data_IF_546660106988
#
_entry.id   IF_546660106988
#
_cell.length_a   1.000
_cell.length_b   1.000
_cell.length_c   1.000
_cell.angle_alpha   90.00
_cell.angle_beta   90.00
_cell.angle_gamma   90.00
#
_symmetry.space_group_name_H-M   'P 1'
#
loop_
_entity.id
_entity.type
_entity.pdbx_description
1 polymer ?
#
# COMPACT_ATOMS: atom_id res chain seq x y z
N UNK A 1 -19.91 -34.68 2.40
CA UNK A 1 -18.55 -34.27 2.69
C UNK A 1 -17.70 -33.03 1.87
N UNK A 2 -18.22 -33.06 0.51
CA UNK A 2 -17.56 -32.01 -0.39
C UNK A 2 -18.54 -30.73 -0.52
N UNK A 3 -19.29 -30.61 0.54
CA UNK A 3 -20.38 -29.33 0.24
C UNK A 3 -20.15 -28.82 1.76
N UNK A 4 -19.99 -29.47 2.38
CA UNK A 4 -19.55 -28.38 4.03
C UNK A 4 -17.96 -28.21 4.44
N UNK A 5 -16.91 -28.46 3.39
CA UNK A 5 -15.88 -27.61 3.87
C UNK A 5 -16.04 -26.53 3.03
N UNK A 6 -16.57 -26.37 2.07
CA UNK A 6 -16.95 -24.72 1.63
C UNK A 6 -17.88 -23.85 2.03
N UNK A 7 -19.09 -24.45 2.62
CA UNK A 7 -19.94 -23.80 3.42
C UNK A 7 -19.24 -23.38 4.89
N UNK A 8 -17.59 -24.58 5.67
CA UNK A 8 -17.75 -23.87 6.72
C UNK A 8 -16.33 -22.90 6.12
N UNK A 9 -16.06 -22.79 5.24
CA UNK A 9 -14.42 -21.81 5.03
C UNK A 9 -15.42 -20.55 4.78
N UNK A 10 -16.68 -20.51 4.16
CA UNK A 10 -17.37 -19.64 3.59
C UNK A 10 -18.23 -18.98 5.24
N UNK A 11 -18.64 -19.80 6.09
CA UNK A 11 -18.52 -19.29 7.60
C UNK A 11 -17.45 -18.86 8.11
N UNK A 12 -16.72 -19.50 7.97
CA UNK A 12 -15.38 -18.43 8.71
C UNK A 12 -14.90 -17.30 7.78
N UNK A 13 -15.24 -17.23 6.71
CA UNK A 13 -14.89 -15.88 6.06
C UNK A 13 -16.07 -15.03 6.74
N UNK A 14 -17.26 -15.23 6.81
CA UNK A 14 -18.15 -14.72 6.99
C UNK A 14 -17.77 -13.00 8.21
N UNK A 15 -17.43 -13.40 9.24
CA UNK A 15 -16.96 -11.89 10.48
C UNK A 15 -15.63 -11.19 9.11
N UNK A 16 -14.73 -11.81 8.34
CA UNK A 16 -14.04 -10.65 7.72
C UNK A 16 -14.71 -10.14 6.33
N UNK A 17 -16.10 -10.99 6.16
CA UNK A 17 -16.75 -10.41 4.81
C UNK A 17 -17.61 -9.31 5.57
N UNK A 18 -18.36 -9.30 6.55
CA UNK A 18 -18.89 -8.45 7.24
C UNK A 18 -18.21 -7.51 7.46
N UNK A 19 -17.12 -7.40 8.06
CA UNK A 19 -16.02 -6.07 8.39
C UNK A 19 -16.07 -5.55 6.85
N UNK A 20 -16.46 -5.95 6.02
CA UNK A 20 -16.25 -5.50 4.60
C UNK A 20 -16.88 -5.01 3.89
N UNK A 21 -18.14 -5.79 4.04
CA UNK A 21 -19.41 -5.09 4.00
C UNK A 21 -19.80 -3.42 5.28
N UNK A 22 -19.27 -3.99 5.88
CA UNK A 22 -19.69 -2.53 6.96
C UNK A 22 -18.29 -1.40 6.33
N UNK A 23 -17.34 -1.23 5.34
CA UNK A 23 -16.97 -0.82 4.73
C UNK A 23 -17.70 0.08 3.76
N UNK A 24 -18.51 1.54 3.49
CA UNK A 24 -19.37 1.37 2.39
C UNK A 24 -18.70 1.87 1.17
N UNK A 25 -17.67 2.07 0.77
CA UNK A 25 -16.78 2.03 -0.20
C UNK A 25 -17.05 1.07 -1.40
N UNK A 26 -16.92 -0.37 -0.98
CA UNK A 26 -16.99 -1.52 -1.84
C UNK A 26 -18.16 -1.51 -2.28
N UNK A 27 -19.27 -2.01 -1.44
CA UNK A 27 -20.61 -2.10 -1.77
C UNK A 27 -21.40 -1.03 -2.92
N UNK A 28 -21.27 0.56 -2.15
CA UNK A 28 -21.63 1.51 -3.48
C UNK A 28 -20.77 1.51 -4.48
N UNK A 29 -19.69 0.80 -4.53
CA UNK A 29 -18.75 0.82 -6.05
C UNK A 29 -19.11 0.21 -6.63
N UNK A 30 -19.51 -1.19 -6.41
CA UNK A 30 -20.44 -2.04 -6.97
C UNK A 30 -21.62 -2.05 -7.61
N UNK A 31 -22.39 -1.05 -6.37
CA UNK A 31 -23.77 -0.65 -6.71
C UNK A 31 -23.43 0.39 -7.84
N UNK A 32 -22.57 1.19 -7.67
CA UNK A 32 -22.22 2.38 -8.90
C UNK A 32 -22.17 1.42 -10.17
N UNK A 33 -21.38 0.78 -10.52
CA UNK A 33 -20.04 -0.38 -11.81
C UNK A 33 -21.51 -0.85 -11.97
N UNK A 34 -22.63 -1.41 -11.28
CA UNK A 34 -23.74 -2.26 -12.16
C UNK A 34 -25.21 -1.41 -11.82
N UNK A 35 -25.43 0.11 -11.97
CA UNK A 35 -25.98 0.49 -11.60
C UNK A 35 -27.13 0.53 -13.44
N UNK A 36 -26.31 0.56 -14.14
CA UNK A 36 -27.09 0.85 -15.56
C UNK A 36 -27.42 -0.67 -15.79
N UNK A 37 -27.51 -1.58 -15.39
CA UNK A 37 -27.23 -3.32 -15.44
C UNK A 37 -29.37 -3.39 -14.83
N UNK A 38 -28.83 -2.65 -13.71
CA UNK A 38 -29.51 -2.84 -12.42
C UNK A 38 -31.36 -1.90 -13.23
N UNK A 39 -31.17 -0.80 -13.60
CA UNK A 39 -31.53 0.10 -13.98
C UNK A 39 -32.89 -0.78 -15.47
N UNK A 40 -31.94 -1.19 -16.12
CA UNK A 40 -32.28 -2.27 -16.89
C UNK A 40 -33.30 -3.56 -16.90
N UNK A 41 -32.77 -4.33 -15.84
CA UNK A 41 -33.19 -4.94 -15.43
C UNK A 41 -34.53 -5.28 -14.55
N UNK A 42 -34.56 -4.11 -13.71
CA UNK A 42 -35.29 -3.90 -12.44
C UNK A 42 -36.58 -3.50 -13.21
N UNK A 43 -37.87 -4.12 -12.83
CA UNK A 43 -39.38 -3.78 -13.86
C UNK A 43 -39.65 -2.23 -13.31
N UNK A 44 -39.32 -1.97 -11.96
CA UNK A 44 -40.02 -0.69 -11.23
C UNK A 44 -39.52 0.78 -11.85
N UNK A 45 -37.91 0.57 -12.29
CA UNK A 45 -36.90 1.43 -12.77
C UNK A 45 -36.71 1.48 -14.23
N UNK A 46 -36.68 0.19 -14.88
CA UNK A 46 -37.04 0.07 -16.52
C UNK A 46 -38.17 0.79 -17.35
N UNK A 47 -39.87 0.56 -16.55
CA UNK A 47 -40.85 0.84 -17.14
C UNK A 47 -40.89 2.59 -17.03
N UNK A 48 -39.78 3.59 -16.31
CA UNK A 48 -40.55 4.78 -16.26
C UNK A 48 -38.75 5.44 -17.09
N UNK A 49 -38.51 4.30 -17.62
CA UNK A 49 -37.09 5.22 -18.54
C UNK A 49 -38.14 6.07 -20.10
N UNK A 50 -36.94 7.12 -20.25
CA UNK A 50 -37.52 7.68 -21.23
C UNK A 50 -36.78 6.54 -22.21
N UNK A 51 -37.32 6.53 -23.07
CA UNK A 51 -36.98 5.04 -24.11
C UNK A 51 -37.21 6.10 -25.56
N UNK A 52 -36.47 6.27 -26.53
CA UNK A 52 -36.57 6.45 -27.45
C UNK A 52 -36.79 5.25 -28.89
N UNK A 53 -37.17 4.33 -28.35
CA UNK A 53 -36.98 2.83 -29.00
C UNK A 53 -38.21 2.69 -29.44
N UNK A 54 -38.05 1.99 -30.66
CA UNK A 54 -39.19 2.05 -31.53
C UNK A 54 -39.75 0.17 -31.50
N UNK A 55 -39.08 -0.83 -30.69
CA UNK A 55 -39.73 -1.80 -30.31
C UNK A 55 -40.56 -1.44 -29.01
N UNK A 56 -40.77 -0.52 -28.58
CA UNK A 56 -41.42 -0.78 -26.92
C UNK A 56 -40.97 -1.02 -25.60
N UNK A 57 -40.30 -2.41 -25.62
CA UNK A 57 -39.19 -2.16 -24.49
C UNK A 57 -38.25 -2.12 -24.06
N UNK A 58 -38.66 -1.15 -23.16
CA UNK A 58 -37.64 -0.34 -22.03
C UNK A 58 -36.74 -0.98 -21.23
N UNK A 59 -36.92 -2.55 -20.94
CA UNK A 59 -36.11 -3.48 -19.93
C UNK A 59 -35.34 -4.44 -20.66
N UNK A 60 -35.17 -4.38 -21.95
CA UNK A 60 -34.51 -4.88 -22.68
C UNK A 60 -32.98 -4.46 -23.04
N UNK A 61 -31.93 -4.73 -23.44
CA UNK A 61 -30.97 -4.05 -23.88
C UNK A 61 -30.56 -4.36 -25.14
N UNK A 62 -29.80 -2.97 -25.53
CA UNK A 62 -29.77 -2.54 -26.81
C UNK A 62 -28.54 -3.31 -27.50
N UNK A 63 -28.58 -3.55 -28.83
CA UNK A 63 -27.45 -3.98 -29.10
C UNK A 63 -26.71 -3.11 -28.96
N UNK A 64 -25.79 -1.64 -29.80
CA UNK A 64 -24.95 -0.91 -29.40
C UNK A 64 -24.50 -1.17 -27.49
N UNK A 65 -25.50 -1.75 -26.93
CA UNK A 65 -25.42 -1.62 -25.29
C UNK A 65 -24.35 -2.73 -25.17
N UNK A 66 -25.03 -3.87 -25.49
CA UNK A 66 -24.27 -5.23 -25.41
C UNK A 66 -22.86 -4.53 -26.03
N UNK A 67 -22.82 -4.20 -27.18
CA UNK A 67 -21.08 -3.97 -28.03
C UNK A 67 -20.32 -3.80 -26.69
N UNK A 68 -21.05 -2.27 -26.27
CA UNK A 68 -20.39 -1.45 -24.94
C UNK A 68 -19.66 -2.32 -23.99
N UNK A 69 -20.86 -3.51 -23.53
CA UNK A 69 -20.80 -4.11 -22.47
C UNK A 69 -19.63 -5.42 -22.44
N UNK A 70 -19.63 -5.54 -23.80
CA UNK A 70 -18.14 -6.39 -25.03
C UNK A 70 -17.03 -5.69 -24.60
N UNK A 71 -17.10 -4.69 -25.25
CA UNK A 71 -16.12 -4.25 -25.03
C UNK A 71 -15.35 -3.85 -23.95
N UNK A 72 -15.99 -3.36 -22.48
CA UNK A 72 -15.88 -3.23 -21.25
C UNK A 72 -15.51 -4.58 -20.92
N UNK A 73 -15.91 -6.12 -21.18
CA UNK A 73 -15.40 -6.98 -20.43
C UNK A 73 -14.12 -7.72 -21.21
N UNK A 74 -13.31 -7.17 -22.47
CA UNK A 74 -13.02 -7.21 -23.09
C UNK A 74 -11.59 -6.56 -21.92
N UNK A 75 -11.72 -5.05 -22.78
CA UNK A 75 -10.89 -3.93 -21.35
C UNK A 75 -10.28 -4.29 -20.32
N UNK A 76 -11.37 -5.17 -19.57
CA UNK A 76 -11.49 -5.73 -17.83
C UNK A 76 -10.20 -6.42 -18.26
N UNK A 77 -10.65 -7.16 -18.54
CA UNK A 77 -9.68 -8.89 -19.10
C UNK A 77 -8.52 -8.21 -19.39
N UNK A 78 -8.12 -7.13 -20.82
CA UNK A 78 -6.84 -7.05 -20.87
C UNK A 78 -5.79 -6.72 -19.91
N UNK A 79 -6.75 -5.51 -18.92
CA UNK A 79 -6.14 -4.88 -18.02
C UNK A 79 -5.27 -5.75 -16.79
N UNK A 80 -6.55 -6.36 -16.37
CA UNK A 80 -6.64 -7.55 -15.13
C UNK A 80 -5.18 -8.45 -15.72
N UNK A 81 -4.68 -8.85 -16.67
CA UNK A 81 -3.69 -9.57 -16.71
C UNK A 81 -2.71 -9.24 -16.10
N UNK A 82 -2.32 -8.16 -16.11
CA UNK A 82 -1.55 -7.44 -15.20
C UNK A 82 -1.39 -6.78 -13.44
N UNK A 83 -2.48 -7.35 -13.17
CA UNK A 83 -2.73 -6.61 -11.63
C UNK A 83 -2.91 -8.10 -11.14
N UNK A 84 -1.33 -8.06 -10.14
CA UNK A 84 -1.51 -8.98 -9.47
C UNK A 84 -1.32 -9.10 -7.74
N UNK A 85 -2.66 -8.29 -7.34
CA UNK A 85 -3.14 -8.06 -6.40
C UNK A 85 -4.47 -7.70 -6.24
N UNK A 86 -5.52 -8.88 -5.46
CA UNK A 86 -6.68 -8.82 -5.42
C UNK A 86 -7.94 -7.13 -5.54
N UNK A 87 -6.85 -6.89 -4.54
CA UNK A 87 -7.52 -4.87 -4.23
C UNK A 87 -7.15 -4.54 -5.75
N UNK A 88 -5.98 -3.99 -6.68
CA UNK A 88 -5.70 -3.76 -7.76
C UNK A 88 -6.97 -4.27 -8.68
N UNK A 89 -6.94 -5.57 -8.90
CA UNK A 89 -7.84 -6.02 -9.52
C UNK A 89 -9.49 -5.71 -9.46
N UNK A 90 -9.96 -5.66 -8.27
CA UNK A 90 -11.36 -4.86 -7.82
C UNK A 90 -11.22 -3.16 -8.42
N UNK A 91 -10.13 -2.83 -8.05
CA UNK A 91 -10.14 -1.24 -8.24
C UNK A 91 -10.20 -1.33 -9.76
N UNK A 92 -9.47 -1.74 -10.78
CA UNK A 92 -9.64 -1.53 -11.82
C UNK A 92 -10.71 -2.03 -12.69
N UNK A 93 -11.70 -3.34 -11.92
CA UNK A 93 -12.83 -3.15 -12.22
C UNK A 93 -14.02 -2.09 -12.16
N UNK A 94 -13.83 -1.63 -10.93
CA UNK A 94 -15.10 -0.49 -10.27
C UNK A 94 -14.48 0.61 -11.38
N UNK A 95 -12.77 1.10 -11.39
CA UNK A 95 -13.01 2.61 -12.63
C UNK A 95 -13.93 2.12 -13.81
N UNK A 96 -13.09 1.02 -14.92
CA UNK A 96 -13.41 0.86 -15.97
C UNK A 96 -15.37 0.89 -16.22
N UNK A 97 -15.95 0.45 -15.23
CA UNK A 97 -17.28 0.26 -15.01
C UNK A 97 -17.92 1.48 -14.94
N UNK A 98 -17.05 1.99 -13.95
CA UNK A 98 -17.98 3.29 -13.33
C UNK A 98 -17.72 4.54 -14.97
N UNK A 99 -16.47 4.18 -15.68
CA UNK A 99 -16.73 5.20 -16.87
C UNK A 99 -17.58 4.65 -17.80
N UNK A 100 -17.60 3.01 -18.24
CA UNK A 100 -18.88 2.57 -18.92
C UNK A 100 -20.07 2.64 -19.03
N UNK A 101 -20.59 2.62 -17.62
CA UNK A 101 -22.02 2.81 -17.14
C UNK A 101 -22.00 4.59 -17.39
N UNK A 102 -21.28 5.30 -17.15
CA UNK A 102 -21.36 6.97 -17.21
C UNK A 102 -21.53 7.25 -19.21
N UNK A 103 -20.69 6.16 -19.88
CA UNK A 103 -21.20 6.32 -21.43
C UNK A 103 -22.59 5.82 -21.75
N UNK A 104 -22.94 5.00 -20.85
CA UNK A 104 -24.58 4.07 -20.98
C UNK A 104 -25.44 5.02 -21.10
N UNK A 105 -25.18 5.69 -19.76
CA UNK A 105 -26.11 6.46 -19.41
C UNK A 105 -26.41 7.70 -20.47
N UNK A 106 -24.94 7.94 -20.33
CA UNK A 106 -25.25 9.38 -21.61
C UNK A 106 -25.78 8.94 -23.29
N UNK A 107 -25.57 7.53 -23.69
CA UNK A 107 -26.64 6.91 -24.25
C UNK A 107 -28.13 7.18 -23.92
N UNK A 108 -28.41 6.64 -22.87
CA UNK A 108 -29.67 6.53 -22.80
C UNK A 108 -30.70 7.83 -22.67
N UNK A 109 -29.48 8.79 -21.86
CA UNK A 109 -30.09 10.18 -21.84
C UNK A 109 -28.99 11.00 -21.15
N UNK A 110 -29.35 12.34 -21.66
CA UNK A 110 -27.66 13.55 -21.32
C UNK A 110 -28.07 13.68 -20.04
N UNK A 111 -29.80 13.77 -19.76
CA UNK A 111 -29.69 13.92 -18.06
C UNK A 111 -29.62 13.17 -17.33
N UNK A 112 -30.38 11.77 -17.48
CA UNK A 112 -29.37 10.45 -16.45
C UNK A 112 -27.73 10.13 -16.22
N UNK A 113 -27.30 10.71 -17.46
CA UNK A 113 -25.62 10.99 -17.77
C UNK A 113 -24.90 11.81 -16.35
N UNK A 114 -25.74 12.98 -16.84
CA UNK A 114 -25.54 13.86 -15.60
C UNK A 114 -25.52 13.39 -14.81
N UNK A 115 -26.63 12.83 -14.12
CA UNK A 115 -27.06 12.96 -12.57
C UNK A 115 -26.17 11.37 -12.04
N UNK A 116 -25.66 10.61 -12.59
CA UNK A 116 -24.80 9.40 -13.04
C UNK A 116 -22.91 10.01 -12.18
N UNK A 117 -23.07 11.26 -13.50
CA UNK A 117 -21.63 11.46 -13.26
C UNK A 117 -21.60 12.04 -11.85
N UNK A 118 -22.72 13.17 -11.35
CA UNK A 118 -22.74 13.77 -9.97
C UNK A 118 -22.15 12.52 -8.80
N UNK A 119 -23.50 11.73 -8.98
CA UNK A 119 -23.58 10.71 -8.01
C UNK A 119 -21.61 9.82 -8.30
N UNK A 120 -21.47 10.16 -9.00
CA UNK A 120 -19.56 9.50 -9.10
C UNK A 120 -18.80 10.36 -8.26
N UNK A 121 -19.03 11.49 -8.77
CA UNK A 121 -18.13 12.95 -8.26
C UNK A 121 -18.74 12.93 -6.35
N UNK A 122 -19.64 12.52 -5.93
CA UNK A 122 -20.05 12.42 -4.87
C UNK A 122 -19.32 11.62 -3.67
N UNK A 123 -19.54 10.33 -5.08
CA UNK A 123 -18.91 9.33 -4.12
C UNK A 123 -17.64 9.60 -3.88
N UNK A 124 -16.68 9.89 -4.83
CA UNK A 124 -15.51 10.22 -5.12
C UNK A 124 -14.84 11.09 -4.02
N UNK A 125 -15.55 11.99 -3.53
CA UNK A 125 -15.60 13.23 -2.25
C UNK A 125 -15.83 12.65 -0.66
N UNK A 126 -17.15 11.45 -0.95
CA UNK A 126 -17.61 10.77 0.33
C UNK A 126 -16.96 10.04 0.79
N UNK A 127 -16.01 8.93 -0.06
CA UNK A 127 -15.82 7.77 0.35
C UNK A 127 -14.28 7.36 -0.56
N UNK A 128 -13.71 7.81 0.53
CA UNK A 128 -12.20 7.23 0.35
C UNK A 128 -11.74 6.09 -0.18
N UNK A 129 -10.99 5.15 -0.83
CA UNK A 129 -10.43 4.01 -0.84
C UNK A 129 -10.11 3.67 0.64
N UNK A 130 -10.31 2.55 1.28
CA UNK A 130 -9.51 1.73 2.35
C UNK A 130 -7.96 1.63 2.09
N UNK A 131 -7.42 2.13 3.40
CA UNK A 131 -5.92 1.62 3.28
C UNK A 131 -6.01 -0.07 3.72
N UNK A 132 -5.54 -0.68 3.74
CA UNK A 132 -5.10 -2.04 3.85
C UNK A 132 -4.49 -2.04 5.37
N UNK A 133 -5.25 -2.77 5.98
CA UNK A 133 -5.57 -2.79 7.89
C UNK A 133 -5.01 -4.49 7.84
N UNK A 134 -4.08 -5.12 6.93
CA UNK A 134 -3.90 -6.62 7.85
C UNK A 134 -2.82 -6.53 8.75
N UNK A 135 -1.95 -7.57 8.78
CA UNK A 135 -1.13 -7.54 10.06
C UNK A 135 -0.40 -7.19 9.78
N UNK A 136 0.39 -6.53 10.09
CA UNK A 136 2.30 -6.02 9.41
C UNK A 136 3.36 -5.70 10.65
N UNK A 137 3.96 -5.83 10.48
CA UNK A 137 5.31 -5.26 11.25
C UNK A 137 5.96 -4.17 10.95
N UNK A 138 5.39 -3.28 10.69
CA UNK A 138 5.79 -1.86 10.18
C UNK A 138 5.88 -0.68 10.67
N UNK A 139 7.24 0.22 11.27
CA UNK A 139 7.70 1.39 11.65
C UNK A 139 6.83 2.28 10.83
N UNK A 140 5.71 3.22 11.61
CA UNK A 140 5.34 4.31 10.83
C UNK A 140 5.56 5.19 11.48
N UNK A 141 6.19 6.49 10.97
CA UNK A 141 6.33 7.68 11.17
C UNK A 141 5.80 8.62 10.64
N UNK A 142 4.91 8.46 11.49
CA UNK A 142 3.84 10.34 12.27
C UNK A 142 3.34 10.18 13.58
N UNK A 143 3.37 11.25 13.65
CA UNK A 143 3.20 12.29 15.08
C UNK A 143 2.67 11.44 16.20
N UNK A 144 1.77 10.44 15.70
CA UNK A 144 0.53 10.00 16.33
C UNK A 144 1.51 8.68 16.72
N UNK A 145 2.32 7.92 16.18
CA UNK A 145 2.68 6.79 17.17
C UNK A 145 4.07 6.90 18.04
N UNK A 146 4.03 8.00 18.92
CA UNK A 146 5.39 8.40 19.53
C UNK A 146 4.59 8.49 20.88
N UNK A 147 3.27 8.64 20.65
CA UNK A 147 3.09 8.71 22.00
C UNK A 147 2.45 7.90 22.79
N UNK A 148 3.31 6.69 22.44
CA UNK A 148 1.90 5.34 22.96
C UNK A 148 3.58 4.58 23.62
N UNK A 149 5.00 4.92 23.38
CA UNK A 149 6.06 4.32 24.23
C UNK A 149 7.05 5.17 25.37
N UNK A 150 5.65 5.79 26.23
CA UNK A 150 5.99 6.25 27.04
C UNK A 150 5.40 5.55 28.50
N UNK A 151 6.40 4.48 29.20
CA UNK A 151 5.40 4.26 30.34
C UNK A 151 4.76 5.20 30.76
N UNK A 152 3.47 5.32 31.13
CA UNK A 152 2.74 6.10 32.11
C UNK A 152 2.93 5.68 33.46
N UNK A 153 3.99 6.88 33.69
CA UNK A 153 3.76 6.78 35.33
C UNK A 153 4.12 8.29 35.54
N UNK A 154 3.21 8.54 36.75
CA UNK A 154 2.82 10.56 36.45
C UNK A 154 3.74 10.91 37.17
N UNK A 155 3.32 12.41 36.98
CA UNK A 155 3.69 13.33 38.09
C UNK A 155 4.94 14.07 38.05
N UNK A 156 4.88 15.43 38.70
CA UNK A 156 5.93 16.27 38.30
C UNK A 156 6.87 17.08 37.16
N UNK A 157 6.57 18.43 37.04
CA UNK A 157 6.42 19.02 35.54
C UNK A 157 8.07 19.13 35.26
N UNK A 158 8.34 18.99 33.82
CA UNK A 158 9.23 19.51 33.21
C UNK A 158 9.01 20.55 32.27
N UNK A 159 9.77 21.79 32.41
CA UNK A 159 9.72 22.69 31.39
C UNK A 159 9.15 22.41 29.95
N UNK A 160 8.67 23.25 29.41
CA UNK A 160 8.09 23.66 28.02
C UNK A 160 9.44 24.16 27.42
N UNK A 161 10.36 23.95 26.90
CA UNK A 161 11.43 24.53 26.19
C UNK A 161 12.01 23.37 25.25
N UNK A 162 11.01 22.57 24.43
CA UNK A 162 11.37 22.36 23.14
C UNK A 162 10.69 22.80 21.94
N UNK A 163 11.23 23.67 21.00
CA UNK A 163 10.39 24.08 19.91
C UNK A 163 10.22 22.08 19.13
N UNK A 164 8.51 22.93 18.36
CA UNK A 164 8.62 21.21 17.34
C UNK A 164 9.48 21.38 16.65
N UNK A 165 10.06 19.83 17.37
CA UNK A 165 11.08 19.17 16.06
C UNK A 165 10.29 19.02 15.24
N UNK A 166 10.73 19.55 13.41
CA UNK A 166 10.07 18.54 12.56
C UNK A 166 10.38 17.15 12.63
N UNK A 167 8.67 17.05 12.05
CA UNK A 167 9.00 15.17 11.93
C UNK A 167 10.16 14.44 11.07
N UNK A 168 11.16 16.00 10.23
CA UNK A 168 11.81 15.41 9.65
C UNK A 168 13.11 15.27 10.47
N UNK A 169 13.08 15.91 11.06
CA UNK A 169 14.52 15.68 12.30
C UNK A 169 14.54 14.58 13.16
N UNK A 170 13.03 14.38 13.82
CA UNK A 170 12.86 13.29 14.87
C UNK A 170 13.14 11.92 13.91
N UNK A 171 12.43 11.84 12.54
CA UNK A 171 13.20 10.55 11.74
C UNK A 171 14.83 10.16 11.54
N UNK A 172 15.19 11.02 11.02
CA UNK A 172 16.67 10.88 11.35
C UNK A 172 17.35 10.59 12.43
N UNK A 173 16.74 11.10 13.81
CA UNK A 173 17.53 10.52 14.74
C UNK A 173 16.94 8.96 14.83
N UNK A 174 15.66 8.89 14.71
CA UNK A 174 15.56 7.34 14.56
C UNK A 174 16.22 6.36 13.50
N UNK A 175 17.05 6.48 12.74
CA UNK A 175 17.63 6.27 11.63
C UNK A 175 19.17 5.60 12.33
N UNK A 176 19.45 7.31 12.70
CA UNK A 176 20.71 7.45 13.13
C UNK A 176 21.22 6.83 14.94
N UNK A 177 20.04 6.77 15.49
CA UNK A 177 20.35 5.72 16.70
C UNK A 177 21.19 4.78 17.11
N UNK A 178 20.59 3.63 16.11
CA UNK A 178 21.56 2.32 15.63
C UNK A 178 21.94 1.99 14.24
N UNK A 179 23.02 2.31 14.11
CA UNK A 179 23.77 2.09 12.72
C UNK A 179 24.10 0.83 12.40
N UNK A 180 23.80 -0.29 13.19
CA UNK A 180 23.72 -1.59 12.55
C UNK A 180 22.20 -1.90 12.13
N UNK A 181 21.41 -1.40 12.76
CA UNK A 181 20.17 -1.76 11.75
C UNK A 181 19.78 -1.17 10.59
N UNK A 182 19.63 -1.98 9.91
CA UNK A 182 19.34 -1.77 8.25
C UNK A 182 17.90 -1.10 8.34
N UNK A 183 17.64 -0.37 7.20
CA UNK A 183 15.95 0.29 7.63
C UNK A 183 15.41 0.20 5.85
N UNK A 184 14.42 -0.61 5.54
CA UNK A 184 14.04 -0.26 4.13
C UNK A 184 12.10 0.55 4.59
N UNK A 185 12.75 1.63 3.98
CA UNK A 185 11.57 2.63 4.09
C UNK A 185 10.38 2.73 2.86
N UNK A 186 9.36 2.81 3.18
CA UNK A 186 8.31 2.99 2.18
C UNK A 186 7.72 4.21 1.75
N UNK A 187 8.07 4.96 1.22
CA UNK A 187 7.26 6.63 0.85
C UNK A 187 6.44 6.62 -0.13
N UNK A 188 4.90 6.37 1.09
CA UNK A 188 3.95 6.57 0.04
C UNK A 188 3.03 7.83 0.01
N UNK A 189 1.63 7.51 -0.22
CA UNK A 189 0.91 8.36 -0.38
C UNK A 189 -0.46 8.00 -0.27
N UNK A 190 -1.93 8.27 0.78
CA UNK A 190 -2.75 7.82 0.60
C UNK A 190 -3.57 8.19 -0.64
N UNK A 191 -3.59 9.15 -1.40
CA UNK A 191 -4.07 8.82 -2.66
C UNK A 191 -3.54 8.37 -3.66
N UNK A 192 -2.31 7.94 -3.67
CA UNK A 192 -1.93 6.86 -4.67
C UNK A 192 -2.50 5.32 -4.72
N UNK A 193 -2.89 5.01 -5.84
CA UNK A 193 -3.57 4.17 -6.27
C UNK A 193 -2.80 2.63 -6.03
N UNK A 194 -0.99 3.25 -6.56
CA UNK A 194 0.14 2.48 -7.02
C UNK A 194 0.53 1.87 -5.21
N UNK A 195 0.14 2.93 -4.37
CA UNK A 195 1.06 2.58 -3.32
C UNK A 195 -0.07 2.02 -2.58
N UNK A 196 -1.82 1.76 -2.88
CA UNK A 196 -2.49 1.07 -2.02
C UNK A 196 -2.72 -0.32 -2.73
N UNK A 197 -2.17 -0.82 -3.94
CA UNK A 197 -1.82 -2.19 -4.34
C UNK A 197 -0.65 -2.85 -3.73
N UNK A 198 0.38 -1.88 -3.75
CA UNK A 198 1.69 -2.12 -3.00
C UNK A 198 1.41 -2.42 -1.37
N UNK A 199 0.98 -1.76 -0.48
CA UNK A 199 0.92 -1.82 0.90
C UNK A 199 0.51 -3.58 1.14
N UNK A 200 -0.20 -4.43 0.70
CA UNK A 200 -0.51 -6.09 1.14
C UNK A 200 0.87 -6.62 0.73
N UNK A 201 1.02 -6.37 -0.17
CA UNK A 201 2.99 -6.84 -0.53
C UNK A 201 4.42 -6.48 0.71
N UNK A 202 4.26 -5.71 1.08
CA UNK A 202 4.98 -4.59 1.82
C UNK A 202 4.48 -5.09 3.19
N UNK A 203 3.42 -5.52 3.57
CA UNK A 203 3.10 -5.78 4.83
C UNK A 203 3.68 -7.69 4.89
N UNK A 204 3.73 -8.01 4.11
CA UNK A 204 3.92 -10.15 3.97
C UNK A 204 5.21 -9.63 4.06
N UNK A 205 6.37 -8.86 3.10
CA UNK A 205 7.65 -8.58 3.68
C UNK A 205 7.91 -8.44 4.68
N UNK A 206 7.53 -7.14 5.26
CA UNK A 206 7.73 -7.16 6.44
C UNK A 206 7.59 -7.79 7.64
N UNK A 207 6.55 -8.77 7.43
CA UNK A 207 6.06 -10.24 8.51
C UNK A 207 6.98 -11.10 8.10
N UNK A 208 7.60 -10.89 7.30
CA UNK A 208 8.60 -12.54 6.66
C UNK A 208 10.42 -12.47 7.04
N UNK A 209 10.09 -11.02 6.91
CA UNK A 209 11.98 -10.63 6.92
C UNK A 209 12.17 -9.59 8.28
N UNK A 210 11.24 -8.98 9.10
CA UNK A 210 11.12 -8.40 10.29
C UNK A 210 12.60 -9.39 11.20
N UNK A 211 13.48 -8.76 11.74
CA UNK A 211 14.30 -8.88 12.84
C UNK A 211 14.96 -7.77 13.37
N UNK A 212 15.72 -8.22 14.37
CA UNK A 212 16.55 -6.96 15.25
C UNK A 212 17.73 -6.34 14.65
N UNK A 213 17.67 -6.98 13.16
CA UNK A 213 19.32 -5.95 12.21
C UNK A 213 18.19 -5.65 10.97
N UNK A 214 16.91 -5.59 11.08
CA UNK A 214 16.00 -5.56 9.69
C UNK A 214 14.95 -5.05 9.64
N UNK A 215 14.64 -3.79 9.37
CA UNK A 215 13.11 -3.08 9.95
C UNK A 215 12.34 -2.78 8.60
N UNK A 216 11.35 -2.36 9.14
CA UNK A 216 10.35 -2.49 7.95
C UNK A 216 9.70 -0.88 8.49
N UNK A 217 9.77 0.20 7.40
CA UNK A 217 9.12 1.39 8.05
C UNK A 217 8.24 2.28 6.59
N UNK A 218 7.38 2.98 7.30
CA UNK A 218 6.45 4.02 5.88
C UNK A 218 6.02 5.11 6.50
N UNK A 219 6.53 6.49 5.85
CA UNK A 219 6.23 7.73 5.35
C UNK A 219 5.28 8.34 4.98
N UNK A 220 4.44 9.01 5.32
CA UNK A 220 3.45 9.61 3.99
C UNK A 220 4.21 10.74 3.33
N UNK A 221 4.41 10.62 2.65
CA UNK A 221 4.87 11.49 1.86
C UNK A 221 3.66 12.72 1.48
N UNK A 222 2.22 12.46 1.64
CA UNK A 222 1.57 13.21 0.73
C UNK A 222 0.95 14.26 2.09
N UNK A 223 1.74 13.82 3.43
CA UNK A 223 0.84 14.75 4.49
C UNK A 223 2.33 15.42 4.96
N UNK A 224 3.46 14.95 5.02
CA UNK A 224 4.74 15.24 5.44
C UNK A 224 5.76 16.00 3.84
N UNK A 225 5.41 17.05 3.78
CA UNK A 225 5.86 17.58 2.35
C UNK A 225 7.63 18.02 2.70
N UNK A 226 8.20 18.08 4.16
CA UNK A 226 9.33 18.48 4.46
C UNK A 226 10.28 17.20 4.27
N UNK A 227 9.84 15.95 4.17
CA UNK A 227 10.35 14.03 3.94
C UNK A 227 10.65 14.20 2.11
N UNK A 228 9.23 14.70 1.49
CA UNK A 228 9.32 14.25 0.50
C UNK A 228 10.56 15.01 -0.39
N UNK A 229 10.98 16.82 -0.10
CA UNK A 229 11.76 17.59 -0.36
C UNK A 229 13.02 17.23 -0.23
N UNK A 230 13.09 16.65 0.79
CA UNK A 230 14.46 16.52 1.72
C UNK A 230 14.99 15.14 0.49
N UNK A 231 14.57 14.19 0.14
CA UNK A 231 14.44 12.68 -0.02
C UNK A 231 14.29 12.85 -1.87
N UNK A 232 14.16 14.35 -2.22
CA UNK A 232 13.68 14.67 -3.47
C UNK A 232 12.30 13.60 -4.40
N UNK A 233 11.54 12.78 -3.07
CA UNK A 233 10.59 12.30 -3.76
C UNK A 233 9.54 13.46 -4.29
N UNK A 234 9.11 13.07 -5.46
CA UNK A 234 7.76 14.34 -6.05
C UNK A 234 7.18 13.46 -5.71
N UNK A 235 5.47 14.20 -5.12
CA UNK A 235 4.66 13.85 -4.71
C UNK A 235 3.04 13.98 -5.78
N UNK A 236 3.94 14.17 -7.18
CA UNK A 236 2.96 14.66 -7.95
C UNK A 236 2.29 13.48 -8.85
N UNK A 237 0.70 13.50 -8.93
CA UNK A 237 0.40 12.32 -9.36
C UNK A 237 0.59 11.80 -10.52
N UNK A 238 1.09 12.95 -11.60
CA UNK A 238 1.57 12.52 -12.78
C UNK A 238 3.03 12.17 -12.41
N UNK A 239 3.81 11.58 -11.62
CA UNK A 239 4.82 11.28 -11.55
C UNK A 239 4.95 9.55 -11.28
N UNK A 240 5.39 8.50 -11.99
CA UNK A 240 5.84 7.63 -11.14
C UNK A 240 6.70 7.27 -10.53
N UNK A 241 7.04 8.28 -9.20
CA UNK A 241 7.78 8.18 -8.38
C UNK A 241 7.00 7.46 -7.05
N UNK A 242 6.09 7.43 -6.69
CA UNK A 242 5.17 6.63 -6.15
C UNK A 242 4.78 5.47 -6.06
N UNK A 243 4.58 4.59 -5.78
CA UNK A 243 5.44 4.23 -4.15
C UNK A 243 7.22 4.37 -4.72
N UNK A 244 8.02 4.71 -3.42
CA UNK A 244 9.18 5.24 -3.63
C UNK A 244 9.73 4.03 -2.20
N UNK A 245 10.84 2.81 -2.78
CA UNK A 245 11.42 2.02 -1.76
C UNK A 245 12.96 2.90 -1.82
N UNK A 246 13.08 2.61 -0.12
CA UNK A 246 14.19 3.36 -0.16
C UNK A 246 15.33 2.17 0.79
N UNK A 247 15.74 1.90 0.81
CA UNK A 247 17.24 0.80 1.68
C UNK A 247 17.98 2.03 2.37
N UNK A 248 18.23 1.82 3.60
CA UNK A 248 18.77 2.37 4.00
C UNK A 248 20.04 1.62 5.17
N UNK A 249 21.33 1.91 5.07
CA UNK A 249 22.31 1.09 6.11
C UNK A 249 23.40 1.70 6.75
N UNK A 250 23.81 1.88 7.77
CA UNK A 250 24.18 3.25 8.50
C UNK A 250 24.04 4.19 8.83
N UNK A 251 22.59 4.39 8.58
CA UNK A 251 22.17 5.74 8.55
C UNK A 251 22.10 6.54 7.08
N UNK A 252 22.82 5.92 5.72
CA UNK A 252 22.69 6.33 4.54
C UNK A 252 22.04 5.50 3.53
N UNK A 253 21.32 6.38 2.52
CA UNK A 253 20.83 5.71 1.47
C UNK A 253 21.79 5.01 0.71
N UNK A 254 21.41 3.45 0.15
CA UNK A 254 22.00 2.55 -0.13
C UNK A 254 21.26 2.73 -1.48
N UNK A 255 20.09 2.08 -1.20
CA UNK A 255 19.12 2.15 -2.68
C UNK A 255 17.99 2.88 -2.97
N UNK A 256 17.81 2.94 -4.08
CA UNK A 256 16.10 3.43 -4.40
C UNK A 256 15.35 2.63 -5.47
N UNK A 257 14.12 2.13 -5.41
CA UNK A 257 13.46 1.90 -6.43
C UNK A 257 12.34 2.82 -6.43
N UNK A 258 11.32 3.33 -7.09
CA UNK A 258 12.01 3.22 -8.73
C UNK A 258 13.41 4.58 -9.16
N UNK A 259 14.14 3.71 -9.28
CA UNK A 259 15.44 4.38 -10.34
C UNK A 259 15.01 5.79 -10.95
N UNK A 260 16.10 7.12 -10.62
CA UNK A 260 15.57 8.09 -11.11
C UNK A 260 16.32 8.40 -12.22
N UNK A 261 15.93 9.06 -13.61
CA UNK A 261 17.17 8.89 -14.72
C UNK A 261 17.40 10.35 -14.27
N UNK A 262 18.68 10.32 -15.26
CA UNK A 262 19.67 11.72 -15.35
C UNK A 262 18.32 13.38 -15.54
N UNK A 263 17.14 13.06 -16.21
CA UNK A 263 15.98 13.81 -16.26
C UNK A 263 15.21 14.00 -15.27
N UNK A 264 15.37 13.30 -14.16
CA UNK A 264 14.49 13.30 -13.00
C UNK A 264 13.19 12.62 -12.76
N UNK A 265 13.22 12.18 -14.18
CA UNK A 265 11.92 10.28 -14.40
C UNK A 265 12.19 9.48 -13.74
N UNK A 266 11.25 9.03 -13.09
CA UNK A 266 11.15 7.42 -12.36
C UNK A 266 11.45 7.01 -14.01
N UNK A 267 12.23 5.49 -13.72
CA UNK A 267 11.85 4.64 -14.67
C UNK A 267 10.94 3.84 -14.36
N UNK A 268 10.18 3.33 -14.95
CA UNK A 268 8.95 2.49 -14.92
C UNK A 268 9.58 0.99 -14.13
N UNK A 269 9.51 1.07 -13.08
CA UNK A 269 9.20 -0.42 -12.57
C UNK A 269 8.21 -1.06 -11.95
N UNK A 270 7.99 -2.70 -11.61
CA UNK A 270 7.09 -3.15 -11.74
C UNK A 270 7.62 -4.08 -9.89
N UNK A 271 6.52 -3.55 -9.11
CA UNK A 271 6.85 -3.55 -7.37
C UNK A 271 5.98 -4.95 -7.51
N UNK A 272 6.46 -5.89 -7.44
CA UNK A 272 6.27 -7.47 -7.15
C UNK A 272 7.28 -7.99 -5.86
N UNK A 273 6.67 -8.87 -4.93
CA UNK A 273 7.22 -9.53 -3.91
C UNK A 273 8.70 -9.82 -4.38
N UNK A 274 9.11 -10.32 -5.59
CA UNK A 274 9.96 -10.96 -6.06
C UNK A 274 10.99 -10.01 -6.70
N UNK A 275 10.67 -8.90 -7.18
CA UNK A 275 11.32 -7.77 -7.66
C UNK A 275 12.40 -7.42 -6.84
N UNK A 276 10.81 -6.82 -5.52
CA UNK A 276 11.93 -6.16 -4.17
C UNK A 276 12.61 -7.06 -3.72
N UNK A 277 12.36 -8.54 -3.27
CA UNK A 277 13.15 -9.76 -2.73
C UNK A 277 14.85 -9.66 -3.83
N UNK A 278 14.47 -9.64 -5.02
CA UNK A 278 15.72 -9.77 -5.70
C UNK A 278 16.66 -8.50 -5.24
N UNK A 279 16.31 -7.32 -6.13
CA UNK A 279 16.37 -5.97 -6.23
C UNK A 279 17.01 -5.87 -4.57
N UNK A 280 16.60 -5.83 -3.44
CA UNK A 280 16.84 -5.41 -2.47
C UNK A 280 17.88 -6.54 -1.59
N UNK A 281 17.97 -7.89 -2.11
CA UNK A 281 18.74 -8.35 -1.85
C UNK A 281 17.84 -8.88 -0.11
N UNK A 282 17.37 -8.94 -0.36
CA UNK A 282 16.89 -9.07 1.18
C UNK A 282 17.08 -10.72 2.12
N UNK A 283 17.07 -11.38 1.33
CA UNK A 283 17.41 -12.87 1.94
C UNK A 283 18.45 -12.57 2.71
N UNK A 284 19.76 -12.26 1.89
CA UNK A 284 21.02 -11.98 2.14
C UNK A 284 21.15 -10.45 3.60
N UNK A 285 20.40 -9.83 3.12
CA UNK A 285 20.17 -8.67 4.52
C UNK A 285 19.90 -9.55 5.85
N UNK A 286 18.63 -10.14 5.40
CA UNK A 286 18.26 -11.00 6.07
C UNK A 286 18.62 -12.20 7.16
N UNK A 287 20.06 -12.51 6.39
CA UNK A 287 20.85 -14.21 7.14
C UNK A 287 21.94 -13.04 7.85
N UNK A 288 22.03 -11.90 7.07
CA UNK A 288 23.49 -10.90 7.78
C UNK A 288 23.38 -10.40 9.18
N UNK A 289 21.55 -10.01 9.13
CA UNK A 289 21.19 -9.23 10.60
C UNK A 289 20.67 -10.30 11.29
N UNK A 290 20.84 -11.66 10.77
CA UNK A 290 20.51 -12.73 12.62
C UNK A 290 21.97 -13.25 12.77
N UNK A 291 23.20 -13.00 11.84
CA UNK A 291 24.57 -13.41 12.03
C UNK A 291 24.80 -12.70 13.34
N UNK A 292 24.47 -11.28 13.04
CA UNK A 292 24.61 -10.32 14.15
C UNK A 292 23.97 -10.22 15.17
N UNK A 293 22.62 -10.71 15.40
CA UNK A 293 21.81 -10.99 16.68
C UNK A 293 22.38 -12.21 17.23
N UNK A 294 23.52 -13.00 17.29
CA UNK A 294 23.62 -14.09 17.52
C UNK A 294 24.90 -13.57 18.39
N UNK A 295 24.70 -13.73 20.09
CA UNK A 295 25.57 -13.11 20.82
C UNK A 295 27.02 -14.21 20.31
N UNK A 296 28.07 -13.55 20.11
CA UNK A 296 29.56 -13.97 19.66
C UNK A 296 29.29 -15.16 21.02
N UNK A 297 29.38 -16.25 20.69
CA UNK A 297 29.90 -17.13 21.58
C UNK A 297 31.93 -16.67 21.84
N UNK A 298 31.96 -16.35 23.17
CA UNK A 298 33.49 -16.62 23.63
C UNK A 298 34.29 -17.61 22.94
N UNK A 299 34.94 -17.43 22.15
CA UNK A 299 36.11 -18.23 21.76
C UNK A 299 36.34 -18.96 23.03
N UNK A 300 37.86 -19.85 23.64
CA UNK A 300 38.39 -20.26 24.55
C UNK A 300 39.81 -19.15 24.79
N UNK A 301 39.59 -18.78 25.86
CA UNK A 301 40.44 -17.75 26.37
C UNK A 301 41.81 -19.05 26.31
N UNK A 302 42.97 -17.89 25.28
CA UNK A 302 43.71 -18.46 25.08
C UNK A 302 45.06 -17.70 26.77
N UNK A 303 45.61 -18.19 27.82
CA UNK A 303 45.89 -18.12 29.39
C UNK A 303 47.03 -16.92 28.88
N UNK A 304 46.43 -15.94 29.58
CA UNK A 304 48.00 -14.53 29.19
C UNK A 304 49.46 -15.08 29.82
N UNK A 305 50.01 -14.90 28.51
CA UNK A 305 51.65 -15.06 28.40
C UNK A 305 51.95 -14.02 29.80
N UNK A 306 52.98 -14.75 30.45
CA UNK A 306 53.70 -14.06 31.73
C UNK A 306 54.46 -12.86 31.18
N UNK A 307 54.78 -11.60 30.99
CA UNK A 307 56.12 -11.32 30.58
C UNK A 307 57.23 -10.86 32.30
N UNK A 308 58.47 -11.68 31.25
CA UNK A 308 59.50 -10.29 32.20
C UNK A 308 60.71 -10.90 32.13
N UNK A 309 61.78 -10.81 31.79
CA UNK A 309 63.01 -11.14 31.08
C UNK A 309 64.06 -10.85 32.67
N UNK A 310 65.08 -11.47 32.60
CA UNK A 310 66.20 -11.74 33.56
C UNK A 310 67.14 -12.21 32.58
N UNK A 311 68.48 -11.20 32.25
CA UNK A 311 69.66 -11.72 31.83
C UNK A 311 70.58 -11.88 32.56
N UNK A 312 71.64 -12.93 32.45
CA UNK A 312 72.94 -13.75 33.39
C UNK A 312 72.65 -14.99 32.93
N UNK A 313 74.07 -15.64 32.32
CA UNK A 313 75.64 -15.84 31.78
C UNK A 313 76.20 -17.37 32.28
N UNK A 314 76.87 -17.32 31.83
CA UNK A 314 77.68 -18.86 31.93
C UNK A 314 77.17 -19.67 32.05
N UNK A 315 77.31 -21.21 31.23
CA UNK A 315 78.80 -21.57 31.15
C UNK A 315 78.70 -22.75 30.13
#
# INVERSE_FOLDING_TARGET
MAVVAPLLALLYSVPGLCRWLARPYYPLSALLATAFLLVRKVPPLCQGLPSQREDGNPCDFDWREVEILMFLSAIVMMKNRRSITVEQHIGNIFMFSKVANAILFFRLDIRMGLLYLTLCIVFLMTCKPPLYMGPEYIKYFSDKTIDVSIPSQGGAGVSASCPPLSPVLLWQEELDRDKRVTWIVEFFANWSSECQSFAPIFADLSLKYNCSGLHFGKVDVGRYTDVSTRYKVSTSPLTKQLPTLILFQGGTETMRRPQIDKKGRAVSWTFSEENVIREFNLNELYQKAKKQAKPREEGPEEPPGRPDGETKKDK
#
